data_IF_801693667517
#
_entry.id   IF_801693667517
#
_cell.length_a   1.000
_cell.length_b   1.000
_cell.length_c   1.000
_cell.angle_alpha   90.00
_cell.angle_beta   90.00
_cell.angle_gamma   90.00
#
_symmetry.space_group_name_H-M   'P 1'
#
loop_
_entity.id
_entity.type
_entity.pdbx_description
1 polymer ?
#
# COMPACT_ATOMS: atom_id res chain seq x y z
N UNK A 1 15.62 0.34 -24.67
CA UNK A 1 16.38 1.43 -24.95
C UNK A 1 17.02 2.05 -25.89
N UNK A 2 16.20 2.96 -26.65
CA UNK A 2 16.32 3.44 -28.23
C UNK A 2 17.61 4.30 -27.96
N UNK A 3 17.63 4.98 -26.90
CA UNK A 3 18.92 5.79 -27.08
C UNK A 3 19.23 6.02 -25.72
N UNK A 4 20.69 5.44 -25.20
CA UNK A 4 21.39 5.27 -23.47
C UNK A 4 21.18 7.01 -23.34
N UNK A 5 21.59 8.52 -24.38
CA UNK A 5 21.55 9.65 -23.82
C UNK A 5 19.76 10.20 -23.32
N UNK A 6 18.81 9.44 -23.51
CA UNK A 6 17.72 10.24 -23.31
C UNK A 6 16.75 9.25 -21.76
N UNK A 7 16.35 9.93 -21.42
CA UNK A 7 15.91 9.27 -20.58
C UNK A 7 14.35 9.71 -20.00
N UNK A 8 13.45 9.30 -19.07
CA UNK A 8 12.23 9.39 -19.34
C UNK A 8 11.83 8.79 -17.86
N UNK A 9 10.67 9.69 -17.61
CA UNK A 9 10.03 9.72 -16.08
C UNK A 9 8.60 10.20 -16.08
N UNK A 10 8.06 9.84 -14.83
CA UNK A 10 6.64 10.14 -15.17
C UNK A 10 5.51 9.56 -15.88
N UNK A 11 4.30 9.66 -15.78
CA UNK A 11 3.82 8.53 -16.97
C UNK A 11 4.27 8.19 -18.61
N UNK A 12 4.68 9.00 -19.14
CA UNK A 12 5.74 8.97 -20.48
C UNK A 12 6.51 7.87 -20.79
N UNK A 13 7.47 6.96 -19.00
CA UNK A 13 8.07 6.49 -18.57
C UNK A 13 7.72 4.72 -18.77
N UNK A 14 6.62 4.52 -19.06
CA UNK A 14 5.63 3.40 -18.75
C UNK A 14 6.38 2.02 -18.20
N UNK A 15 7.09 2.58 -17.28
CA UNK A 15 7.42 2.05 -16.15
C UNK A 15 6.65 1.50 -14.50
N UNK A 16 5.95 2.30 -14.41
CA UNK A 16 5.35 2.36 -13.16
C UNK A 16 3.75 2.67 -12.85
N UNK A 17 2.98 2.89 -11.86
CA UNK A 17 1.42 3.46 -12.07
C UNK A 17 1.87 5.17 -12.20
N UNK A 18 0.57 5.68 -13.31
CA UNK A 18 0.28 7.02 -13.50
C UNK A 18 0.09 7.31 -11.92
N UNK A 19 0.97 7.93 -11.39
CA UNK A 19 0.91 8.77 -9.84
C UNK A 19 1.59 9.41 -9.72
N UNK A 20 1.16 10.96 -9.69
CA UNK A 20 2.13 12.25 -8.78
C UNK A 20 3.44 11.84 -8.11
N UNK A 21 3.42 10.33 -6.71
CA UNK A 21 4.51 10.65 -6.07
C UNK A 21 5.12 9.42 -7.09
N UNK A 22 4.90 8.50 -7.99
CA UNK A 22 6.20 7.96 -8.77
C UNK A 22 6.46 8.72 -9.23
N UNK A 23 5.87 9.74 -10.21
CA UNK A 23 6.30 10.64 -10.99
C UNK A 23 7.64 11.35 -10.20
N UNK A 24 7.41 12.25 -9.17
CA UNK A 24 8.12 12.54 -8.66
C UNK A 24 9.66 11.45 -7.90
N UNK A 25 9.54 10.66 -7.39
CA UNK A 25 10.30 9.43 -7.16
C UNK A 25 11.18 8.69 -8.70
N UNK A 26 10.81 9.19 -9.99
CA UNK A 26 11.09 8.26 -11.04
C UNK A 26 12.62 9.80 -11.94
N UNK A 27 11.50 11.27 -11.18
CA UNK A 27 12.24 12.10 -11.47
C UNK A 27 13.71 12.61 -10.69
N UNK A 28 13.18 11.92 -9.71
CA UNK A 28 14.50 12.30 -8.36
C UNK A 28 15.72 10.76 -9.56
N UNK A 29 15.17 9.58 -9.30
CA UNK A 29 16.66 8.67 -10.27
C UNK A 29 16.52 9.44 -11.59
N UNK A 30 15.81 9.85 -12.12
CA UNK A 30 16.76 10.32 -13.47
C UNK A 30 17.48 11.35 -13.39
N UNK A 31 17.42 12.63 -12.03
CA UNK A 31 17.89 13.32 -12.13
C UNK A 31 19.63 12.40 -11.49
N UNK A 32 19.80 11.30 -10.61
CA UNK A 32 20.68 11.01 -9.83
C UNK A 32 21.90 10.14 -11.10
N UNK A 33 20.87 9.56 -12.22
CA UNK A 33 21.35 8.71 -13.10
C UNK A 33 22.02 9.79 -13.94
N UNK A 34 21.16 10.82 -13.96
CA UNK A 34 22.17 11.80 -15.37
C UNK A 34 23.36 12.44 -14.15
N UNK A 35 23.39 12.33 -13.44
CA UNK A 35 24.66 12.90 -12.39
C UNK A 35 25.75 12.33 -11.73
N UNK A 36 25.58 11.39 -11.70
CA UNK A 36 26.48 10.51 -10.76
C UNK A 36 26.59 8.73 -11.65
N UNK A 37 25.85 8.91 -12.68
CA UNK A 37 25.65 7.39 -13.89
C UNK A 37 24.94 6.74 -13.38
N UNK A 38 24.57 5.74 -14.50
CA UNK A 38 23.34 5.13 -14.45
C UNK A 38 23.25 4.03 -13.39
N UNK A 39 23.42 4.24 -12.44
CA UNK A 39 23.10 3.24 -10.90
C UNK A 39 22.07 2.96 -10.30
N UNK A 40 21.23 3.83 -10.16
CA UNK A 40 19.90 4.00 -9.34
C UNK A 40 18.73 3.49 -10.45
N UNK A 41 18.14 2.45 -9.95
CA UNK A 41 16.57 1.67 -9.76
C UNK A 41 16.16 2.18 -8.75
N UNK A 42 14.63 2.58 -9.77
CA UNK A 42 13.30 2.57 -8.58
C UNK A 42 12.87 1.45 -8.14
N UNK A 43 12.56 1.01 -6.78
CA UNK A 43 11.92 0.18 -6.39
C UNK A 43 10.15 0.93 -6.06
N UNK A 44 9.22 0.28 -6.89
CA UNK A 44 8.04 0.36 -6.73
C UNK A 44 7.21 -0.23 -5.30
N UNK A 45 7.90 -1.17 -4.88
CA UNK A 45 7.35 -1.95 -3.55
C UNK A 45 6.42 -1.17 -2.38
N UNK A 46 5.53 -1.63 -2.25
CA UNK A 46 5.19 -0.50 -1.14
C UNK A 46 3.99 1.12 -1.78
N UNK A 47 4.13 0.69 -3.01
CA UNK A 47 3.12 2.22 -3.71
C UNK A 47 1.49 2.04 -3.92
N UNK A 48 1.09 2.90 -3.00
CA UNK A 48 -0.37 2.74 -2.60
C UNK A 48 -1.24 3.47 -3.67
N UNK A 49 -2.21 3.30 -4.14
CA UNK A 49 -3.22 3.78 -4.80
C UNK A 49 -4.63 3.89 -4.27
N UNK A 50 -5.30 5.01 -4.23
CA UNK A 50 -6.20 5.68 -4.09
C UNK A 50 -7.18 6.25 -4.75
N UNK A 51 -9.34 5.80 -4.25
CA UNK A 51 -9.89 6.41 -5.23
C UNK A 51 -10.33 6.99 -3.99
N UNK A 52 -10.52 8.46 -4.75
CA UNK A 52 -11.38 9.62 -3.44
C UNK A 52 -12.59 10.05 -3.47
N UNK A 53 -13.41 8.30 -3.42
CA UNK A 53 -15.12 7.99 -3.25
C UNK A 53 -15.22 9.11 -1.93
N UNK A 54 -16.10 9.12 -1.53
CA UNK A 54 -17.04 8.62 -0.37
C UNK A 54 -17.93 7.74 0.07
N UNK A 55 -17.73 7.11 0.76
CA UNK A 55 -15.67 6.86 1.25
C UNK A 55 -14.35 6.44 0.40
N UNK A 56 -13.83 6.34 0.84
CA UNK A 56 -12.49 6.33 -0.13
C UNK A 56 -12.30 4.94 -0.30
N UNK A 57 -11.75 4.98 -1.20
CA UNK A 57 -10.76 3.11 -1.21
C UNK A 57 -9.62 3.16 -1.88
N UNK A 58 -8.88 2.62 -1.29
CA UNK A 58 -7.51 2.19 -1.04
C UNK A 58 -6.77 0.75 -1.00
N UNK A 59 -5.85 0.89 -1.90
CA UNK A 59 -5.01 -0.16 -1.59
C UNK A 59 -3.70 -0.22 -2.05
N UNK A 60 -2.62 -1.18 -2.10
CA UNK A 60 -1.21 -1.22 -1.56
C UNK A 60 -1.21 -2.84 -1.80
N UNK A 61 0.33 -2.91 -2.28
CA UNK A 61 0.61 -4.69 -2.86
C UNK A 61 -0.56 -5.37 -3.83
N UNK A 62 0.08 -6.74 -3.48
CA UNK A 62 -0.91 -7.75 -4.54
C UNK A 62 -2.37 -7.46 -4.10
N UNK A 63 -3.17 -7.90 -4.84
CA UNK A 63 -4.58 -8.32 -4.95
C UNK A 63 -4.41 -10.20 -4.79
N UNK A 64 -5.68 -10.47 -4.45
CA UNK A 64 -5.92 -11.64 -4.42
C UNK A 64 -5.24 -12.75 -5.09
N UNK A 65 -6.09 -12.02 -6.64
CA UNK A 65 -5.42 -12.34 -7.83
C UNK A 65 -4.20 -12.74 -8.44
N UNK A 66 -3.86 -11.87 -7.88
CA UNK A 66 -1.88 -11.61 -8.03
C UNK A 66 -1.30 -12.66 -7.29
N UNK A 67 -1.57 -12.61 -6.16
CA UNK A 67 -0.93 -13.68 -5.18
C UNK A 67 -1.14 -14.75 -5.50
N UNK A 68 -2.55 -15.26 -6.10
CA UNK A 68 -2.62 -16.80 -6.57
C UNK A 68 -1.98 -16.96 -7.64
N UNK A 69 -1.92 -16.16 -8.82
CA UNK A 69 -1.43 -16.21 -10.03
C UNK A 69 0.61 -16.48 -9.51
N UNK A 70 0.64 -15.56 -8.79
CA UNK A 70 2.15 -15.74 -8.75
C UNK A 70 2.56 -17.28 -7.36
N UNK A 71 1.92 -17.98 -7.29
CA UNK A 71 1.84 -19.25 -6.23
C UNK A 71 1.99 -19.03 -5.24
N UNK A 72 1.76 -17.79 -4.67
CA UNK A 72 1.95 -17.48 -2.99
C UNK A 72 1.10 -18.33 -1.89
N UNK A 73 1.24 -18.76 -0.83
CA UNK A 73 0.38 -19.20 0.05
C UNK A 73 0.67 -18.14 1.23
N UNK A 74 -1.00 -17.80 1.35
CA UNK A 74 -1.18 -16.57 2.34
C UNK A 74 -2.33 -17.00 3.00
N UNK A 75 -3.20 -16.10 3.59
CA UNK A 75 -3.92 -15.79 4.85
C UNK A 75 -5.10 -14.44 4.70
N UNK A 76 -6.03 -14.63 3.96
CA UNK A 76 -6.84 -13.47 3.74
C UNK A 76 -7.99 -12.85 4.76
N UNK A 77 -7.07 -12.48 5.50
CA UNK A 77 -7.97 -11.39 6.62
C UNK A 77 -9.24 -9.98 6.15
N UNK A 78 -10.23 -10.66 6.43
CA UNK A 78 -11.44 -9.84 6.15
C UNK A 78 -12.30 -9.00 6.77
N UNK A 79 -12.74 -8.18 6.81
CA UNK A 79 -14.15 -7.86 7.65
C UNK A 79 -15.07 -6.08 7.52
N UNK A 80 -16.11 -6.38 7.59
CA UNK A 80 -17.09 -5.12 8.26
C UNK A 80 -16.27 -4.26 8.89
N UNK A 81 -16.12 -3.31 8.88
CA UNK A 81 -15.98 -2.19 10.15
C UNK A 81 -16.52 -1.17 10.31
N UNK A 82 -17.52 -1.37 9.95
CA UNK A 82 -18.73 -0.27 10.04
C UNK A 82 -19.34 -0.36 11.26
N UNK A 83 -19.20 -1.15 11.93
CA UNK A 83 -19.62 -1.49 13.73
C UNK A 83 -18.94 -1.50 14.70
N UNK A 84 -17.27 -1.07 14.14
CA UNK A 84 -16.46 -0.84 15.03
C UNK A 84 -16.20 0.10 15.60
N UNK A 85 -15.45 1.30 16.59
CA UNK A 85 -16.05 2.22 17.71
C UNK A 85 -15.42 3.19 16.70
N UNK A 86 -14.18 2.86 16.10
CA UNK A 86 -13.54 4.21 14.80
C UNK A 86 -14.79 4.83 14.05
N UNK A 87 -15.40 3.70 13.28
CA UNK A 87 -16.48 4.31 11.74
C UNK A 87 -17.54 4.50 12.75
N UNK A 88 -18.27 3.59 13.67
CA UNK A 88 -19.25 3.86 14.58
C UNK A 88 -19.51 5.24 15.29
N UNK A 89 -18.47 6.06 15.68
CA UNK A 89 -18.66 7.38 16.24
C UNK A 89 -18.78 8.44 15.11
N UNK A 90 -18.57 8.33 13.73
CA UNK A 90 -18.76 8.83 13.12
C UNK A 90 -19.68 9.03 11.87
N UNK A 91 -20.29 7.54 12.49
CA UNK A 91 -21.92 7.16 12.17
C UNK A 91 -20.95 7.00 10.10
N UNK A 92 -19.84 5.90 10.22
CA UNK A 92 -19.94 5.43 8.93
C UNK A 92 -20.32 4.34 8.88
N UNK A 93 -21.50 3.89 7.79
CA UNK A 93 -21.99 2.75 6.86
C UNK A 93 -21.78 1.94 6.40
N UNK A 94 -20.50 2.65 5.79
CA UNK A 94 -19.57 1.28 4.56
C UNK A 94 -18.34 1.63 4.95
N UNK A 95 -17.69 0.43 6.08
CA UNK A 95 -16.58 -0.10 6.07
C UNK A 95 -15.89 -1.00 6.11
N UNK A 96 -14.48 -1.41 5.35
CA UNK A 96 -14.41 -2.97 5.60
C UNK A 96 -12.66 -2.81 5.22
N UNK A 97 -12.18 -3.97 5.24
CA UNK A 97 -10.82 -4.34 4.91
C UNK A 97 -10.25 -5.37 4.41
N UNK A 98 -9.25 -6.03 3.78
CA UNK A 98 -8.84 -6.68 3.27
C UNK A 98 -7.68 -6.89 3.61
N UNK A 99 -6.94 -8.18 4.27
CA UNK A 99 -5.39 -8.04 4.09
C UNK A 99 -4.92 -9.01 3.95
N UNK A 100 -3.72 -9.52 3.22
CA UNK A 100 -3.23 -10.56 2.81
C UNK A 100 -2.20 -10.33 3.55
N UNK A 101 -1.57 -11.69 4.36
CA UNK A 101 -0.86 -11.76 5.34
C UNK A 101 0.28 -13.37 4.74
N UNK A 102 1.29 -13.35 4.21
CA UNK A 102 1.92 -14.97 3.84
C UNK A 102 2.15 -15.69 4.45
N UNK A 103 1.68 -16.85 4.62
CA UNK A 103 2.19 -18.10 5.04
C UNK A 103 3.76 -17.80 5.80
N UNK A 104 3.78 -18.53 6.74
CA UNK A 104 5.34 -18.88 7.23
C UNK A 104 6.70 -17.73 7.20
N UNK A 105 6.15 -16.52 6.73
CA UNK A 105 6.85 -14.61 7.08
C UNK A 105 6.32 -14.47 7.84
N UNK A 106 4.70 -13.76 7.64
CA UNK A 106 3.74 -13.22 8.59
C UNK A 106 4.00 -11.80 7.59
N UNK A 107 4.59 -12.02 6.57
CA UNK A 107 4.79 -10.93 5.54
C UNK A 107 3.17 -10.14 4.99
N UNK A 108 3.30 -8.86 4.98
CA UNK A 108 1.92 -8.44 4.48
C UNK A 108 2.44 -8.55 2.62
N UNK A 109 1.42 -9.17 1.60
CA UNK A 109 1.53 -8.88 0.60
C UNK A 109 0.56 -8.00 -0.16
N UNK A 110 -0.06 -7.87 0.64
CA UNK A 110 -1.62 -6.48 0.12
C UNK A 110 -2.35 -6.07 1.09
N UNK A 111 -3.00 -4.84 1.01
CA UNK A 111 -3.89 -4.44 1.35
C UNK A 111 -4.97 -3.98 0.71
N UNK A 112 -6.09 -3.71 1.11
CA UNK A 112 -7.55 -2.93 0.43
C UNK A 112 -8.60 -2.76 1.50
N UNK A 113 -8.65 -1.28 1.49
CA UNK A 113 -9.64 -0.27 2.52
C UNK A 113 -10.42 -0.09 1.80
N UNK A 114 -11.48 0.22 2.90
CA UNK A 114 -12.86 0.70 2.51
C UNK A 114 -13.26 1.77 3.77
N UNK A 115 -13.31 3.27 3.15
CA UNK A 115 -13.65 3.48 4.69
C UNK A 115 -13.49 5.39 4.83
N UNK A 116 -13.76 5.97 5.69
CA UNK A 116 -13.27 6.97 6.38
C UNK A 116 -11.53 6.73 6.92
N UNK A 117 -10.77 7.84 6.21
CA UNK A 117 -9.56 7.64 6.27
C UNK A 117 -8.89 6.51 5.52
N UNK A 118 -9.20 5.49 4.99
CA UNK A 118 -8.75 4.24 4.18
C UNK A 118 -7.63 5.12 3.09
N UNK A 119 -7.62 6.45 3.06
CA UNK A 119 -6.47 7.03 1.81
C UNK A 119 -5.86 7.26 2.76
N UNK A 120 -5.54 7.61 4.16
CA UNK A 120 -4.60 7.86 4.94
C UNK A 120 -4.18 6.66 5.18
N UNK A 121 -4.45 5.83 5.66
CA UNK A 121 -4.74 5.00 6.81
C UNK A 121 -4.01 3.24 5.67
N UNK A 122 -4.28 3.66 4.73
CA UNK A 122 -3.58 2.70 3.76
C UNK A 122 -1.71 3.05 3.69
N UNK A 123 -1.14 4.10 4.23
CA UNK A 123 0.42 4.63 3.88
C UNK A 123 0.68 3.06 5.34
N UNK A 124 0.09 2.90 6.14
CA UNK A 124 1.02 2.23 7.55
C UNK A 124 1.02 0.43 6.83
N UNK A 125 0.28 0.13 5.53
CA UNK A 125 0.32 -0.90 5.00
C UNK A 125 1.35 -1.06 3.90
N UNK A 126 1.46 0.60 3.44
CA UNK A 126 2.35 0.98 2.46
C UNK A 126 3.91 0.61 2.87
N UNK A 127 3.95 1.02 4.36
CA UNK A 127 5.05 1.14 4.84
C UNK A 127 5.67 -0.36 5.44
N UNK A 128 4.63 -1.11 5.89
CA UNK A 128 4.88 -2.66 6.07
C UNK A 128 5.43 -3.34 5.13
N UNK A 129 4.68 -3.39 4.04
CA UNK A 129 5.22 -3.81 2.38
C UNK A 129 7.01 -3.10 2.29
N UNK A 130 6.93 -2.07 2.66
CA UNK A 130 8.10 -1.25 1.69
C UNK A 130 9.42 -2.01 2.82
N UNK A 131 9.21 -2.04 4.00
CA UNK A 131 10.14 -2.36 4.50
C UNK A 131 10.41 -4.23 5.20
N UNK A 132 8.94 -4.33 4.45
CA UNK A 132 8.92 -6.44 4.86
C UNK A 132 8.83 -6.37 6.60
N UNK A 133 8.01 -5.54 6.91
CA UNK A 133 7.35 -5.43 8.72
C UNK A 133 5.81 -7.19 8.68
N UNK A 134 5.84 -7.76 9.24
CA UNK A 134 5.32 -8.72 9.71
C UNK A 134 3.97 -8.24 10.32
N UNK A 135 2.78 -9.59 9.78
CA UNK A 135 1.63 -9.34 10.68
C UNK A 135 1.79 -9.09 12.31
N UNK A 136 2.84 -9.83 13.15
CA UNK A 136 2.96 -9.38 14.45
C UNK A 136 3.39 -7.94 14.61
N UNK A 137 4.19 -7.57 13.36
CA UNK A 137 5.19 -6.13 13.94
C UNK A 137 4.35 -4.67 14.12
N UNK A 138 2.89 -4.96 13.17
CA UNK A 138 1.35 -4.46 13.25
C UNK A 138 0.44 -4.58 14.54
N UNK A 139 0.43 -6.06 15.14
CA UNK A 139 -0.28 -5.90 16.32
C UNK A 139 0.23 -5.84 16.98
N UNK A 140 1.58 -5.94 17.73
CA UNK A 140 2.24 -5.19 18.77
C UNK A 140 2.18 -4.08 19.34
N UNK A 141 2.06 -3.06 17.97
CA UNK A 141 2.50 -1.76 18.05
C UNK A 141 1.65 -0.85 18.65
N UNK A 142 1.91 0.22 19.26
CA UNK A 142 0.74 1.10 19.94
C UNK A 142 0.05 1.96 19.17
N UNK A 143 -0.88 1.93 19.07
CA UNK A 143 -2.11 3.10 18.88
C UNK A 143 -2.38 4.16 19.36
N UNK A 144 -2.75 5.14 18.73
CA UNK A 144 -3.91 6.25 19.51
C UNK A 144 -5.32 5.72 19.55
N UNK A 145 -6.18 5.31 20.53
CA UNK A 145 -7.55 5.33 20.20
C UNK A 145 -8.01 6.33 21.18
N UNK A 146 -8.79 6.41 20.64
CA UNK A 146 -9.87 6.13 19.49
C UNK A 146 -9.42 6.48 18.13
N UNK A 147 -8.87 6.11 16.82
CA UNK A 147 -8.52 5.97 15.34
C UNK A 147 -8.94 5.39 14.99
N UNK A 148 -9.22 5.50 13.28
CA UNK A 148 -8.95 4.26 12.70
C UNK A 148 -7.90 3.09 12.65
N UNK A 149 -6.76 3.66 12.61
CA UNK A 149 -5.11 3.46 12.85
C UNK A 149 -5.57 2.09 13.96
N UNK A 150 -6.10 2.26 15.20
CA UNK A 150 -6.03 1.54 16.23
C UNK A 150 -6.97 0.04 15.67
N UNK A 151 -7.63 -0.05 14.63
CA UNK A 151 -8.27 -1.03 13.66
C UNK A 151 -7.28 -2.07 13.91
N UNK A 152 -6.28 -1.53 13.54
CA UNK A 152 -4.84 -2.54 12.08
C UNK A 152 -5.04 -3.63 13.34
N UNK A 153 -4.14 -3.33 14.61
CA UNK A 153 -4.32 -4.94 15.59
C UNK A 153 -4.99 -6.30 14.97
N UNK A 154 -6.50 -5.61 14.47
CA UNK A 154 -7.57 -6.69 14.44
C UNK A 154 -8.05 -6.94 12.81
N UNK A 155 -6.80 -6.50 11.69
CA UNK A 155 -7.04 -6.45 10.89
C UNK A 155 -6.24 -7.53 9.76
N UNK A 156 -5.01 -8.02 10.61
CA UNK A 156 -3.86 -8.68 10.11
C UNK A 156 -3.64 -10.07 11.18
#
# INVERSE_FOLDING_TARGET
MSNPAVYAAGDCADSGPPLTPVAGREGKVVAANLLQGHHVRLDYTGVPSVVFTVPPLARVGLSEAQARERGLSFDGVQGDTASWYASRRIHEKHAGFKVLVERGTGRILGAHLLGTLADELINLFALAIQFGLRASDLKEAFYAYPTHASNVPYMV
#
